data_IF_014227795877
#
_entry.id   IF_014227795877
#
_cell.length_a   1.000
_cell.length_b   1.000
_cell.length_c   1.000
_cell.angle_alpha   90.00
_cell.angle_beta   90.00
_cell.angle_gamma   90.00
#
_symmetry.space_group_name_H-M   'P 1'
#
loop_
_entity.id
_entity.type
_entity.pdbx_description
1 polymer ?
2 polymer ?
3 polymer ?
4 non-polymer ?
5 non-polymer ?
#
# COMPACT_ATOMS: atom_id res chain seq x y z
N UNK A 2 14.57 -12.63 -6.15
CA UNK A 2 13.66 -11.77 -6.88
C UNK A 2 13.44 -10.44 -6.16
N UNK A 3 13.79 -9.36 -6.85
CA UNK A 3 13.61 -8.00 -6.35
C UNK A 3 12.85 -7.19 -7.39
N UNK A 4 12.44 -5.99 -7.01
CA UNK A 4 11.68 -5.14 -7.92
C UNK A 4 11.96 -3.67 -7.62
N UNK A 5 11.91 -2.86 -8.68
CA UNK A 5 11.83 -1.42 -8.59
C UNK A 5 10.50 -1.00 -9.20
N UNK A 6 9.79 -0.08 -8.55
CA UNK A 6 8.42 0.18 -8.93
C UNK A 6 8.07 1.63 -8.69
N UNK A 7 7.25 2.20 -9.59
CA UNK A 7 6.82 3.59 -9.50
C UNK A 7 5.31 3.66 -9.68
N UNK A 8 4.61 4.15 -8.66
CA UNK A 8 3.15 4.31 -8.71
C UNK A 8 2.86 5.79 -8.84
N UNK A 9 2.31 6.19 -9.99
CA UNK A 9 2.04 7.59 -10.30
C UNK A 9 0.54 7.79 -10.34
N UNK A 10 0.07 8.92 -9.80
CA UNK A 10 -1.36 9.20 -9.70
C UNK A 10 -1.65 10.67 -10.05
N UNK A 11 -2.59 10.87 -10.96
CA UNK A 11 -3.10 12.19 -11.33
C UNK A 11 -4.61 12.22 -11.10
N UNK A 12 -5.06 13.19 -10.30
CA UNK A 12 -6.48 13.32 -9.95
C UNK A 12 -6.91 14.74 -10.30
N UNK A 13 -7.96 14.86 -11.12
CA UNK A 13 -8.47 16.17 -11.45
C UNK A 13 -9.46 16.65 -10.40
N UNK A 14 -9.79 17.94 -10.48
CA UNK A 14 -10.66 18.60 -9.52
C UNK A 14 -11.22 19.86 -10.16
N UNK A 15 -12.02 19.73 -11.22
CA UNK A 15 -12.44 20.91 -12.00
C UNK A 15 -13.14 21.95 -11.13
N UNK A 16 -12.44 23.06 -10.88
CA UNK A 16 -12.92 24.09 -9.98
C UNK A 16 -12.00 24.34 -8.81
N UNK A 17 -10.99 23.51 -8.59
CA UNK A 17 -9.97 23.75 -7.60
C UNK A 17 -8.60 24.02 -8.21
N UNK A 18 -8.48 23.97 -9.53
CA UNK A 18 -7.24 24.25 -10.22
C UNK A 18 -6.69 23.04 -10.95
N UNK A 19 -5.36 23.00 -11.09
CA UNK A 19 -4.65 21.93 -11.78
C UNK A 19 -4.63 20.64 -10.95
N UNK A 20 -4.53 19.49 -11.62
CA UNK A 20 -4.63 18.21 -10.91
C UNK A 20 -3.49 17.97 -9.94
N UNK A 21 -3.81 17.27 -8.86
CA UNK A 21 -2.81 16.84 -7.89
C UNK A 21 -2.02 15.67 -8.46
N UNK A 22 -0.74 15.89 -8.73
CA UNK A 22 0.12 14.88 -9.34
C UNK A 22 1.02 14.24 -8.29
N UNK A 23 1.00 12.91 -8.23
CA UNK A 23 1.70 12.16 -7.20
C UNK A 23 2.59 11.10 -7.81
N UNK A 24 3.76 10.89 -7.20
CA UNK A 24 4.63 9.78 -7.53
C UNK A 24 5.14 9.14 -6.25
N UNK A 25 5.15 7.81 -6.21
CA UNK A 25 5.71 7.05 -5.10
C UNK A 25 6.59 5.95 -5.67
N UNK A 26 7.82 5.86 -5.18
CA UNK A 26 8.78 4.87 -5.64
C UNK A 26 9.03 3.81 -4.57
N UNK A 27 9.15 2.56 -5.03
CA UNK A 27 9.33 1.41 -4.15
C UNK A 27 10.49 0.55 -4.64
N UNK A 28 11.20 -0.06 -3.70
CA UNK A 28 12.14 -1.14 -3.98
C UNK A 28 11.78 -2.30 -3.08
N UNK A 29 11.48 -3.45 -3.67
CA UNK A 29 11.02 -4.62 -2.93
C UNK A 29 9.80 -4.25 -2.06
N UNK A 30 8.87 -3.53 -2.69
CA UNK A 30 7.58 -3.13 -2.11
C UNK A 30 7.73 -2.20 -0.90
N UNK A 31 8.91 -1.59 -0.73
CA UNK A 31 9.15 -0.63 0.35
C UNK A 31 9.36 0.75 -0.25
N UNK A 32 8.65 1.74 0.28
CA UNK A 32 8.73 3.10 -0.26
C UNK A 32 10.05 3.75 0.12
N UNK A 33 10.69 4.41 -0.86
CA UNK A 33 11.95 5.11 -0.63
C UNK A 33 12.03 6.48 -1.24
N UNK A 34 11.15 6.83 -2.19
CA UNK A 34 11.03 8.19 -2.73
C UNK A 34 9.55 8.51 -2.86
N UNK A 35 9.25 9.79 -3.05
CA UNK A 35 7.87 10.26 -3.09
C UNK A 35 7.84 11.67 -3.66
N UNK A 36 6.76 11.98 -4.39
CA UNK A 36 6.55 13.30 -4.98
C UNK A 36 5.07 13.69 -4.87
N UNK A 37 4.82 14.95 -4.54
CA UNK A 37 3.47 15.46 -4.38
C UNK A 37 3.43 16.89 -4.86
N UNK A 38 2.64 17.14 -5.92
CA UNK A 38 2.53 18.47 -6.50
C UNK A 38 1.93 19.49 -5.54
N UNK A 39 1.21 19.04 -4.52
CA UNK A 39 0.54 19.93 -3.57
C UNK A 39 1.42 20.34 -2.39
N UNK A 40 2.53 19.63 -2.15
CA UNK A 40 3.31 19.86 -0.94
C UNK A 40 4.06 21.20 -1.00
N UNK A 41 4.08 21.91 0.13
CA UNK A 41 4.82 23.16 0.24
C UNK A 41 6.26 22.97 -0.22
N UNK A 42 6.67 23.76 -1.21
CA UNK A 42 7.90 23.54 -1.95
C UNK A 42 7.89 22.12 -2.51
N UNK A 43 7.13 21.87 -3.57
CA UNK A 43 6.95 20.49 -4.06
C UNK A 43 8.16 20.02 -4.85
N UNK A 44 8.68 18.85 -4.48
CA UNK A 44 9.92 18.34 -5.01
C UNK A 44 10.07 16.89 -4.61
N UNK A 45 10.99 16.19 -5.28
CA UNK A 45 11.21 14.78 -4.97
C UNK A 45 11.95 14.64 -3.65
N UNK A 46 11.39 13.84 -2.74
CA UNK A 46 11.90 13.74 -1.39
C UNK A 46 12.34 12.31 -1.07
N UNK A 47 13.29 12.14 -0.16
CA UNK A 47 13.63 10.80 0.32
C UNK A 47 12.62 10.29 1.34
N UNK A 48 12.40 8.98 1.31
CA UNK A 48 11.50 8.31 2.26
C UNK A 48 12.20 7.15 2.95
N UNK A 49 13.53 7.13 2.95
CA UNK A 49 14.32 6.14 3.66
C UNK A 49 15.75 6.67 3.82
N UNK A 50 16.37 6.34 4.96
CA UNK A 50 17.68 6.88 5.27
C UNK A 50 18.73 6.47 4.25
N UNK A 51 18.54 5.34 3.56
CA UNK A 51 19.62 4.86 2.69
C UNK A 51 19.65 5.64 1.38
N UNK A 52 18.49 6.04 0.85
CA UNK A 52 18.50 6.82 -0.38
C UNK A 52 19.03 8.22 -0.12
N UNK A 53 19.09 8.66 1.14
CA UNK A 53 19.58 9.99 1.44
C UNK A 53 21.04 10.19 1.05
N UNK A 54 21.78 9.10 0.81
CA UNK A 54 23.17 9.12 0.37
C UNK A 54 23.32 9.47 -1.11
N UNK A 55 22.27 9.94 -1.78
CA UNK A 55 22.35 10.33 -3.18
C UNK A 55 22.70 11.81 -3.29
N UNK A 56 23.57 12.13 -4.26
CA UNK A 56 23.99 13.49 -4.50
C UNK A 56 22.86 14.42 -4.94
N UNK A 57 23.13 15.71 -4.97
CA UNK A 57 22.05 16.66 -5.29
C UNK A 57 21.62 16.61 -6.74
N UNK A 58 22.52 16.29 -7.66
CA UNK A 58 22.14 16.14 -9.06
C UNK A 58 21.14 15.00 -9.23
N UNK A 59 21.16 14.03 -8.32
CA UNK A 59 20.15 12.97 -8.34
C UNK A 59 18.76 13.54 -8.07
N UNK A 60 18.64 14.36 -7.03
CA UNK A 60 17.32 14.87 -6.65
C UNK A 60 16.80 15.89 -7.65
N UNK A 61 17.68 16.77 -8.14
CA UNK A 61 17.26 17.74 -9.14
C UNK A 61 16.73 17.04 -10.39
N UNK A 62 17.31 15.89 -10.75
CA UNK A 62 16.87 15.18 -11.95
C UNK A 62 15.46 14.63 -11.77
N UNK A 63 15.21 13.93 -10.67
CA UNK A 63 13.89 13.32 -10.47
C UNK A 63 12.83 14.37 -10.20
N UNK A 64 13.17 15.41 -9.46
CA UNK A 64 12.27 16.56 -9.29
C UNK A 64 11.90 17.16 -10.64
N UNK A 65 12.81 17.10 -11.61
CA UNK A 65 12.52 17.65 -12.93
C UNK A 65 11.80 16.63 -13.81
N UNK A 66 12.24 15.37 -13.76
CA UNK A 66 11.50 14.29 -14.42
C UNK A 66 10.05 14.26 -13.95
N UNK A 67 9.85 14.17 -12.63
CA UNK A 67 8.50 14.18 -12.07
C UNK A 67 7.69 15.36 -12.58
N UNK A 68 8.25 16.57 -12.48
CA UNK A 68 7.50 17.75 -12.89
C UNK A 68 7.20 17.72 -14.39
N UNK A 69 8.10 17.16 -15.19
CA UNK A 69 7.80 16.99 -16.61
C UNK A 69 6.64 16.04 -16.85
N UNK A 70 6.61 14.93 -16.09
CA UNK A 70 5.50 13.99 -16.21
C UNK A 70 4.19 14.64 -15.77
N UNK A 71 4.23 15.42 -14.70
CA UNK A 71 3.05 16.16 -14.26
C UNK A 71 2.44 16.97 -15.39
N UNK A 72 3.30 17.61 -16.20
CA UNK A 72 2.80 18.41 -17.31
C UNK A 72 2.09 17.54 -18.34
N UNK A 73 2.58 16.33 -18.57
CA UNK A 73 1.93 15.44 -19.53
C UNK A 73 0.60 14.93 -18.99
N UNK A 74 0.56 14.55 -17.70
CA UNK A 74 -0.65 13.96 -17.16
C UNK A 74 -1.82 14.93 -17.19
N UNK A 75 -1.53 16.21 -17.07
CA UNK A 75 -2.57 17.23 -17.10
C UNK A 75 -3.26 17.21 -18.46
N UNK A 76 -2.49 16.88 -19.49
CA UNK A 76 -3.01 16.82 -20.85
C UNK A 76 -3.75 15.50 -21.05
N UNK A 77 -3.16 14.41 -20.56
CA UNK A 77 -3.76 13.09 -20.69
C UNK A 77 -5.20 13.14 -20.19
N UNK A 78 -5.39 13.70 -18.99
CA UNK A 78 -6.71 13.82 -18.40
C UNK A 78 -7.63 14.61 -19.31
N UNK A 79 -7.11 15.64 -19.97
CA UNK A 79 -7.89 16.33 -20.98
C UNK A 79 -8.13 15.45 -22.20
N UNK A 80 -7.17 14.58 -22.54
CA UNK A 80 -7.36 13.67 -23.65
C UNK A 80 -8.40 12.62 -23.32
N UNK A 81 -8.40 12.12 -22.08
CA UNK A 81 -9.37 11.12 -21.65
C UNK A 81 -10.74 11.70 -21.33
N UNK A 82 -10.94 13.01 -21.49
CA UNK A 82 -12.27 13.57 -21.38
C UNK A 82 -13.02 13.49 -22.71
N UNK A 83 -12.33 13.77 -23.82
CA UNK A 83 -12.96 13.67 -25.12
C UNK A 83 -13.04 12.23 -25.59
N UNK A 84 -12.12 11.37 -25.14
CA UNK A 84 -12.20 9.96 -25.48
C UNK A 84 -13.51 9.33 -25.01
N UNK A 85 -14.04 9.81 -23.89
CA UNK A 85 -15.28 9.28 -23.33
C UNK A 85 -16.43 10.28 -23.39
N UNK A 86 -16.22 11.43 -24.02
CA UNK A 86 -17.24 12.48 -24.15
C UNK A 86 -17.80 12.86 -22.78
N UNK A 87 -16.89 13.15 -21.85
CA UNK A 87 -17.24 13.37 -20.45
C UNK A 87 -17.33 14.86 -20.14
N UNK A 88 -18.20 15.19 -19.19
CA UNK A 88 -18.32 16.56 -18.72
C UNK A 88 -16.96 17.05 -18.22
N UNK A 89 -16.68 18.33 -18.47
CA UNK A 89 -15.42 18.91 -18.06
C UNK A 89 -15.35 19.17 -16.56
N UNK A 90 -16.49 19.15 -15.86
CA UNK A 90 -16.51 19.48 -14.45
C UNK A 90 -16.50 18.30 -13.51
N UNK A 91 -16.01 17.16 -14.00
CA UNK A 91 -15.96 15.93 -13.20
C UNK A 91 -14.53 15.61 -12.80
N UNK A 92 -14.35 15.17 -11.57
CA UNK A 92 -13.04 14.80 -11.05
C UNK A 92 -12.70 13.37 -11.46
N UNK A 93 -11.61 13.21 -12.19
CA UNK A 93 -11.22 11.93 -12.74
C UNK A 93 -9.82 11.55 -12.27
N UNK A 94 -9.45 10.30 -12.55
CA UNK A 94 -8.23 9.70 -12.02
C UNK A 94 -7.49 8.97 -13.12
N UNK A 95 -6.16 9.13 -13.13
CA UNK A 95 -5.28 8.44 -14.06
C UNK A 95 -4.09 7.90 -13.27
N UNK A 96 -4.02 6.57 -13.11
CA UNK A 96 -2.95 5.93 -12.39
C UNK A 96 -1.99 5.23 -13.36
N UNK A 97 -0.73 5.14 -12.95
CA UNK A 97 0.33 4.60 -13.77
C UNK A 97 1.28 3.86 -12.86
N UNK A 98 1.58 2.60 -13.20
CA UNK A 98 2.56 1.79 -12.49
C UNK A 98 3.57 1.25 -13.49
N UNK A 99 4.85 1.58 -13.29
CA UNK A 99 5.95 1.06 -14.09
C UNK A 99 7.00 0.49 -13.14
N UNK A 100 7.76 -0.47 -13.64
CA UNK A 100 8.80 -1.05 -12.82
C UNK A 100 9.47 -2.21 -13.53
N UNK A 101 10.37 -2.86 -12.81
CA UNK A 101 11.17 -3.93 -13.39
C UNK A 101 11.59 -4.91 -12.30
N UNK A 102 11.13 -6.16 -12.42
CA UNK A 102 11.57 -7.23 -11.53
C UNK A 102 12.79 -7.91 -12.12
N UNK A 103 13.72 -8.27 -11.25
CA UNK A 103 15.03 -8.77 -11.66
C UNK A 103 15.28 -10.11 -10.97
N UNK A 104 15.65 -11.11 -11.76
CA UNK A 104 15.83 -12.45 -11.22
C UNK A 104 17.14 -12.52 -10.44
N UNK A 105 17.39 -13.68 -9.83
CA UNK A 105 18.44 -13.83 -8.82
C UNK A 105 19.80 -13.36 -9.34
N UNK A 106 20.09 -13.62 -10.61
CA UNK A 106 21.35 -13.20 -11.21
C UNK A 106 21.45 -11.69 -11.27
N UNK A 107 20.59 -11.07 -12.07
CA UNK A 107 20.57 -9.62 -12.21
C UNK A 107 19.85 -9.16 -13.45
N UNK A 108 19.62 -10.06 -14.40
CA UNK A 108 18.97 -9.65 -15.64
C UNK A 108 17.46 -9.54 -15.43
N UNK A 109 16.82 -8.77 -16.30
CA UNK A 109 15.41 -8.44 -16.16
C UNK A 109 14.55 -9.70 -16.16
N UNK A 110 13.65 -9.80 -15.17
CA UNK A 110 12.66 -10.87 -15.11
C UNK A 110 11.38 -10.43 -15.82
N UNK A 111 10.69 -9.44 -15.27
CA UNK A 111 9.48 -8.90 -15.85
C UNK A 111 9.54 -7.38 -15.86
N UNK A 112 9.05 -6.78 -16.94
CA UNK A 112 8.96 -5.34 -17.06
C UNK A 112 7.53 -4.83 -17.14
N UNK A 113 7.19 -3.83 -16.33
CA UNK A 113 5.81 -3.37 -16.18
C UNK A 113 5.65 -1.95 -16.70
N UNK A 114 4.44 -1.67 -17.19
CA UNK A 114 4.08 -0.36 -17.74
C UNK A 114 2.60 -0.33 -18.13
N UNK A 115 1.72 -0.14 -17.15
CA UNK A 115 0.28 -0.14 -17.41
C UNK A 115 -0.34 1.12 -16.84
N UNK A 116 -1.50 1.48 -17.39
CA UNK A 116 -2.26 2.65 -16.97
C UNK A 116 -3.65 2.20 -16.54
N UNK A 117 -4.35 3.11 -15.85
CA UNK A 117 -5.71 2.86 -15.39
C UNK A 117 -6.44 4.20 -15.29
N UNK A 118 -7.63 4.26 -15.88
CA UNK A 118 -8.44 5.47 -15.87
C UNK A 118 -9.68 5.23 -15.02
N UNK A 119 -9.89 6.09 -14.02
CA UNK A 119 -11.01 6.01 -13.09
C UNK A 119 -11.11 4.64 -12.41
N UNK A 120 -9.99 3.95 -12.25
CA UNK A 120 -9.95 2.72 -11.49
C UNK A 120 -10.02 1.44 -12.30
N UNK A 121 -10.21 1.54 -13.62
CA UNK A 121 -10.25 0.37 -14.47
C UNK A 121 -9.01 0.33 -15.37
N UNK A 122 -8.60 -0.88 -15.74
CA UNK A 122 -7.50 -1.06 -16.67
C UNK A 122 -7.71 -0.21 -17.91
N UNK A 123 -6.71 0.60 -18.23
CA UNK A 123 -6.76 1.38 -19.47
C UNK A 123 -5.94 0.69 -20.54
N UNK A 124 -4.63 0.57 -20.33
CA UNK A 124 -3.73 -0.06 -21.28
C UNK A 124 -2.51 -0.58 -20.52
N UNK A 125 -1.74 -1.46 -21.17
CA UNK A 125 -0.62 -2.14 -20.52
C UNK A 125 0.38 -2.60 -21.56
N UNK A 126 1.64 -2.71 -21.14
CA UNK A 126 2.69 -3.27 -21.99
C UNK A 126 2.79 -4.77 -21.75
N UNK A 127 2.70 -5.55 -22.83
CA UNK A 127 2.68 -7.00 -22.72
C UNK A 127 4.06 -7.53 -22.31
N UNK A 128 4.10 -8.80 -21.94
CA UNK A 128 5.35 -9.42 -21.50
C UNK A 128 6.43 -9.35 -22.57
N UNK A 129 6.06 -9.38 -23.85
CA UNK A 129 7.03 -9.30 -24.92
C UNK A 129 7.79 -7.97 -24.89
N UNK A 130 7.29 -7.00 -24.13
CA UNK A 130 7.71 -5.60 -24.17
C UNK A 130 7.69 -5.03 -25.58
N UNK A 131 6.85 -5.61 -26.45
CA UNK A 131 6.73 -5.17 -27.82
C UNK A 131 5.34 -4.67 -28.19
N UNK A 132 4.29 -5.14 -27.51
CA UNK A 132 2.91 -4.87 -27.92
C UNK A 132 2.07 -4.45 -26.72
N UNK A 133 0.95 -3.80 -27.02
CA UNK A 133 0.07 -3.21 -26.02
C UNK A 133 -1.28 -3.91 -26.00
N UNK A 134 -1.78 -4.18 -24.80
CA UNK A 134 -3.14 -4.67 -24.60
C UNK A 134 -4.01 -3.51 -24.14
N UNK A 135 -4.90 -3.06 -25.03
CA UNK A 135 -5.81 -1.96 -24.70
C UNK A 135 -7.18 -2.50 -24.32
N UNK A 136 -7.85 -1.79 -23.42
CA UNK A 136 -9.07 -2.28 -22.80
C UNK A 136 -10.34 -1.86 -23.52
N UNK A 137 -10.34 -0.70 -24.18
CA UNK A 137 -11.55 -0.22 -24.82
C UNK A 137 -11.18 0.59 -26.06
N UNK A 138 -12.21 0.97 -26.82
CA UNK A 138 -12.01 1.69 -28.07
C UNK A 138 -11.22 2.97 -27.86
N UNK A 139 -11.43 3.66 -26.74
CA UNK A 139 -10.67 4.87 -26.45
C UNK A 139 -9.19 4.54 -26.26
N UNK A 140 -8.89 3.48 -25.49
CA UNK A 140 -7.51 3.07 -25.31
C UNK A 140 -6.89 2.51 -26.58
N UNK A 141 -7.72 2.13 -27.57
CA UNK A 141 -7.18 1.70 -28.86
C UNK A 141 -6.64 2.87 -29.66
N UNK A 142 -7.20 4.06 -29.48
CA UNK A 142 -6.64 5.25 -30.12
C UNK A 142 -5.23 5.49 -29.60
N UNK A 143 -5.06 5.40 -28.28
CA UNK A 143 -3.75 5.50 -27.67
C UNK A 143 -2.83 4.39 -28.16
N UNK A 144 -3.36 3.18 -28.29
CA UNK A 144 -2.52 2.03 -28.65
C UNK A 144 -1.89 2.22 -30.02
N UNK A 145 -2.72 2.57 -31.02
CA UNK A 145 -2.17 2.77 -32.36
C UNK A 145 -1.24 3.96 -32.41
N UNK A 146 -1.57 5.04 -31.69
CA UNK A 146 -0.73 6.24 -31.69
C UNK A 146 0.66 5.96 -31.12
N UNK A 147 0.74 5.04 -30.16
CA UNK A 147 2.04 4.68 -29.59
C UNK A 147 2.81 3.71 -30.49
N UNK A 148 2.10 2.88 -31.26
CA UNK A 148 2.78 1.94 -32.14
C UNK A 148 3.49 2.66 -33.28
N UNK A 149 2.89 3.71 -33.81
CA UNK A 149 3.55 4.51 -34.83
C UNK A 149 4.67 5.36 -34.23
N UNK A 150 4.51 5.80 -32.98
CA UNK A 150 5.58 6.58 -32.36
C UNK A 150 6.77 5.71 -31.98
N UNK A 151 6.54 4.42 -31.76
CA UNK A 151 7.60 3.53 -31.29
C UNK A 151 7.78 3.51 -29.80
N UNK A 152 6.70 3.76 -29.05
CA UNK A 152 6.81 3.98 -27.61
C UNK A 152 7.44 2.79 -26.89
N UNK A 153 6.97 1.58 -27.19
CA UNK A 153 7.44 0.40 -26.45
C UNK A 153 8.95 0.22 -26.58
N UNK A 154 9.51 0.57 -27.73
CA UNK A 154 10.96 0.51 -27.90
C UNK A 154 11.66 1.49 -26.97
N UNK A 155 11.15 2.72 -26.90
CA UNK A 155 11.64 3.66 -25.91
C UNK A 155 11.32 3.20 -24.50
N UNK A 156 10.14 2.60 -24.32
CA UNK A 156 9.73 2.15 -22.99
C UNK A 156 10.55 0.95 -22.52
N UNK A 157 10.79 -0.01 -23.41
CA UNK A 157 11.63 -1.16 -23.06
C UNK A 157 13.07 -0.73 -22.79
N UNK A 158 13.57 0.26 -23.53
CA UNK A 158 14.92 0.76 -23.31
C UNK A 158 15.13 1.15 -21.86
N UNK A 159 14.10 1.68 -21.21
CA UNK A 159 14.21 2.02 -19.80
C UNK A 159 14.18 0.75 -18.94
N UNK A 160 13.16 -0.09 -19.13
CA UNK A 160 12.98 -1.26 -18.28
C UNK A 160 14.19 -2.19 -18.31
N UNK A 161 14.78 -2.39 -19.49
CA UNK A 161 15.89 -3.33 -19.64
C UNK A 161 17.23 -2.73 -19.24
N UNK A 162 17.36 -1.41 -19.23
CA UNK A 162 18.65 -0.79 -18.97
C UNK A 162 18.71 0.01 -17.69
N UNK A 163 18.16 1.23 -17.73
CA UNK A 163 18.25 2.12 -16.58
C UNK A 163 17.46 1.59 -15.39
N UNK A 164 16.23 1.10 -15.62
CA UNK A 164 15.44 0.54 -14.52
C UNK A 164 16.19 -0.60 -13.84
N UNK A 165 16.79 -1.50 -14.63
CA UNK A 165 17.51 -2.63 -14.06
C UNK A 165 18.77 -2.15 -13.36
N UNK A 166 19.53 -1.26 -14.02
CA UNK A 166 20.83 -0.86 -13.48
C UNK A 166 20.69 -0.06 -12.18
N UNK A 167 19.61 0.70 -12.03
CA UNK A 167 19.40 1.45 -10.80
C UNK A 167 18.76 0.62 -9.69
N UNK A 168 17.99 -0.41 -10.05
CA UNK A 168 17.57 -1.38 -9.04
C UNK A 168 18.76 -2.15 -8.50
N UNK A 169 19.67 -2.57 -9.38
CA UNK A 169 20.86 -3.29 -8.96
C UNK A 169 21.71 -2.45 -8.01
N UNK A 170 21.63 -1.12 -8.13
CA UNK A 170 22.39 -0.22 -7.28
C UNK A 170 21.66 0.07 -5.99
N UNK A 171 20.35 0.31 -6.06
CA UNK A 171 19.55 0.51 -4.84
C UNK A 171 19.71 -0.66 -3.89
N UNK A 172 19.71 -1.89 -4.43
CA UNK A 172 19.90 -3.08 -3.60
C UNK A 172 21.29 -3.11 -2.97
N UNK A 173 22.30 -2.62 -3.69
CA UNK A 173 23.67 -2.63 -3.18
C UNK A 173 23.90 -1.58 -2.10
N UNK A 174 23.21 -0.44 -2.18
CA UNK A 174 23.43 0.66 -1.26
C UNK A 174 22.40 0.74 -0.15
N UNK A 175 21.31 -0.02 -0.23
CA UNK A 175 20.29 0.03 0.80
C UNK A 175 19.96 -1.33 1.38
N UNK A 176 20.90 -2.26 1.28
CA UNK A 176 20.67 -3.63 1.72
C UNK A 176 20.31 -3.69 3.21
N UNK A 177 21.02 -2.92 4.04
CA UNK A 177 20.92 -3.08 5.48
C UNK A 177 19.51 -2.85 5.98
N UNK A 178 18.73 -2.01 5.29
CA UNK A 178 17.33 -1.81 5.64
C UNK A 178 16.42 -2.74 4.86
N UNK A 179 16.61 -2.79 3.54
CA UNK A 179 15.72 -3.59 2.68
C UNK A 179 15.90 -5.08 2.94
N UNK A 180 17.14 -5.56 2.92
CA UNK A 180 17.42 -6.98 3.03
C UNK A 180 17.53 -7.44 4.48
N UNK A 181 17.15 -6.60 5.44
CA UNK A 181 17.08 -7.02 6.82
C UNK A 181 15.83 -7.87 7.04
N UNK A 182 15.91 -8.74 8.04
CA UNK A 182 14.76 -9.55 8.44
C UNK A 182 14.52 -9.36 9.93
N UNK A 183 13.32 -8.96 10.29
CA UNK A 183 12.95 -8.83 11.69
C UNK A 183 12.04 -9.98 12.08
N UNK A 184 12.48 -10.84 12.99
CA UNK A 184 11.66 -11.99 13.39
C UNK A 184 10.42 -11.55 14.13
N UNK A 185 9.27 -12.16 13.83
CA UNK A 185 8.01 -11.77 14.50
C UNK A 185 7.93 -12.31 15.92
N UNK A 186 7.80 -11.41 16.89
CA UNK A 186 7.47 -11.81 18.25
C UNK A 186 6.02 -12.27 18.30
N UNK A 187 5.80 -13.46 18.84
CA UNK A 187 4.49 -14.09 18.83
C UNK A 187 4.02 -14.37 20.25
N UNK A 188 2.70 -14.40 20.42
CA UNK A 188 2.06 -14.72 21.70
C UNK A 188 0.58 -14.96 21.45
N UNK A 189 -0.06 -15.64 22.40
CA UNK A 189 -1.46 -16.02 22.33
C UNK A 189 -2.22 -15.34 23.45
N UNK A 190 -3.43 -14.88 23.16
CA UNK A 190 -4.33 -14.35 24.17
C UNK A 190 -5.57 -15.24 24.28
N UNK A 191 -6.40 -14.94 25.27
CA UNK A 191 -7.52 -15.79 25.64
C UNK A 191 -8.76 -14.94 25.85
N UNK A 192 -9.87 -15.33 25.23
CA UNK A 192 -11.09 -14.52 25.29
C UNK A 192 -12.29 -15.43 25.43
N UNK A 193 -13.02 -15.27 26.53
CA UNK A 193 -14.26 -16.00 26.77
C UNK A 193 -15.37 -15.42 25.90
N UNK A 194 -15.94 -16.24 25.02
CA UNK A 194 -17.04 -15.80 24.19
C UNK A 194 -18.36 -15.88 24.95
N UNK A 195 -19.35 -15.06 24.56
CA UNK A 195 -20.65 -15.12 25.25
C UNK A 195 -21.37 -16.45 25.10
N UNK A 196 -21.22 -17.10 23.96
CA UNK A 196 -21.94 -18.35 23.68
C UNK A 196 -21.41 -19.53 24.46
N UNK A 197 -20.51 -19.33 25.43
CA UNK A 197 -20.04 -20.39 26.28
C UNK A 197 -18.68 -20.93 25.92
N UNK A 198 -18.24 -20.73 24.68
CA UNK A 198 -16.97 -21.26 24.20
C UNK A 198 -15.85 -20.24 24.48
N UNK A 199 -14.72 -20.38 23.79
CA UNK A 199 -13.56 -19.52 23.99
C UNK A 199 -12.98 -19.18 22.62
N UNK A 200 -12.47 -17.96 22.49
CA UNK A 200 -11.71 -17.57 21.31
C UNK A 200 -10.25 -17.36 21.70
N UNK A 201 -9.35 -18.06 21.01
CA UNK A 201 -7.93 -17.87 21.17
C UNK A 201 -7.42 -16.95 20.06
N UNK A 202 -6.58 -15.99 20.42
CA UNK A 202 -6.02 -15.06 19.46
C UNK A 202 -4.50 -15.13 19.53
N UNK A 203 -3.87 -15.39 18.38
CA UNK A 203 -2.44 -15.64 18.26
C UNK A 203 -1.83 -14.51 17.45
N UNK A 204 -1.12 -13.62 18.11
CA UNK A 204 -0.59 -12.40 17.49
C UNK A 204 0.83 -12.60 16.96
N UNK A 205 1.09 -12.05 15.78
CA UNK A 205 2.43 -11.95 15.22
C UNK A 205 2.75 -10.47 15.00
N UNK A 206 3.76 -9.97 15.70
CA UNK A 206 3.94 -8.54 15.84
C UNK A 206 5.34 -8.12 15.39
N UNK A 207 5.43 -6.87 14.94
CA UNK A 207 6.70 -6.20 14.68
C UNK A 207 7.70 -6.92 13.82
N UNK A 208 7.29 -7.33 12.61
CA UNK A 208 8.13 -8.16 11.76
C UNK A 208 8.34 -7.51 10.39
N UNK A 209 9.52 -7.74 9.83
CA UNK A 209 9.83 -7.35 8.46
C UNK A 209 10.47 -8.54 7.75
N UNK A 210 10.08 -8.80 6.49
CA UNK A 210 9.10 -8.07 5.71
C UNK A 210 7.66 -8.48 6.04
N UNK A 211 6.76 -8.33 5.06
CA UNK A 211 5.35 -8.47 5.35
C UNK A 211 4.86 -9.91 5.22
N UNK A 212 5.49 -10.71 4.36
CA UNK A 212 4.93 -12.03 4.06
C UNK A 212 5.03 -12.95 5.26
N UNK A 213 3.89 -13.53 5.64
CA UNK A 213 3.80 -14.41 6.80
C UNK A 213 2.66 -15.38 6.55
N UNK A 214 2.73 -16.53 7.22
CA UNK A 214 1.62 -17.47 7.25
C UNK A 214 1.30 -17.78 8.72
N UNK A 215 0.02 -17.71 9.06
CA UNK A 215 -0.48 -17.93 10.41
C UNK A 215 -1.53 -19.03 10.36
N UNK A 216 -1.38 -20.03 11.22
CA UNK A 216 -2.25 -21.21 11.20
C UNK A 216 -2.54 -21.69 12.62
N UNK A 217 -3.67 -22.37 12.77
CA UNK A 217 -4.02 -23.06 14.00
C UNK A 217 -4.20 -24.55 13.70
N UNK A 218 -3.61 -25.39 14.54
CA UNK A 218 -3.66 -26.84 14.38
C UNK A 218 -4.37 -27.49 15.55
N UNK A 219 -5.15 -28.52 15.26
CA UNK A 219 -5.71 -29.41 16.27
C UNK A 219 -5.24 -30.83 15.96
N UNK A 220 -4.36 -31.36 16.82
CA UNK A 220 -3.80 -32.71 16.67
C UNK A 220 -3.06 -32.90 15.34
N UNK A 221 -2.65 -31.81 14.69
CA UNK A 221 -1.94 -31.86 13.42
C UNK A 221 -2.74 -31.35 12.26
N UNK A 222 -4.06 -31.38 12.36
CA UNK A 222 -4.94 -30.89 11.30
C UNK A 222 -5.00 -29.37 11.32
N UNK A 223 -4.75 -28.75 10.17
CA UNK A 223 -4.88 -27.29 10.08
C UNK A 223 -6.35 -26.90 9.97
N UNK A 224 -6.73 -25.87 10.70
CA UNK A 224 -8.13 -25.51 10.90
C UNK A 224 -8.46 -24.24 10.11
N UNK A 225 -8.44 -24.37 8.79
CA UNK A 225 -8.59 -23.19 7.92
C UNK A 225 -10.02 -22.67 7.88
N UNK A 226 -11.02 -23.55 7.98
CA UNK A 226 -12.41 -23.11 7.83
C UNK A 226 -13.03 -22.59 9.12
N UNK A 227 -12.35 -22.72 10.26
CA UNK A 227 -12.81 -22.10 11.49
C UNK A 227 -11.92 -20.95 11.95
N UNK A 228 -10.91 -20.58 11.15
CA UNK A 228 -10.00 -19.52 11.49
C UNK A 228 -10.55 -18.17 11.03
N UNK A 229 -10.37 -17.16 11.86
CA UNK A 229 -10.69 -15.78 11.48
C UNK A 229 -9.40 -14.99 11.39
N UNK A 230 -9.20 -14.33 10.26
CA UNK A 230 -7.95 -13.67 9.91
C UNK A 230 -8.12 -12.16 9.84
N UNK A 231 -7.01 -11.45 10.01
CA UNK A 231 -6.90 -10.04 9.67
C UNK A 231 -5.80 -9.90 8.62
N UNK A 232 -6.01 -9.01 7.66
CA UNK A 232 -4.96 -8.69 6.71
C UNK A 232 -3.77 -8.07 7.43
N UNK A 233 -2.58 -8.28 6.87
CA UNK A 233 -1.38 -7.69 7.45
C UNK A 233 -1.50 -6.17 7.50
N UNK A 234 -1.19 -5.60 8.65
CA UNK A 234 -1.33 -4.16 8.80
C UNK A 234 -0.03 -3.57 9.30
N UNK A 235 0.34 -2.38 8.80
CA UNK A 235 1.61 -1.77 9.19
C UNK A 235 1.54 -1.18 10.58
N UNK A 236 2.52 -1.52 11.42
CA UNK A 236 2.61 -0.87 12.72
C UNK A 236 2.92 0.61 12.59
N UNK A 237 3.52 1.03 11.48
CA UNK A 237 3.89 2.41 11.25
C UNK A 237 5.33 2.73 11.56
N UNK A 238 6.04 1.81 12.22
CA UNK A 238 7.47 1.90 12.45
C UNK A 238 8.27 1.09 11.44
N UNK A 239 7.68 0.79 10.28
CA UNK A 239 8.29 -0.05 9.28
C UNK A 239 7.98 -1.53 9.42
N UNK A 240 7.64 -1.99 10.63
CA UNK A 240 7.29 -3.37 10.87
C UNK A 240 5.78 -3.56 10.70
N UNK A 241 5.31 -4.80 10.91
CA UNK A 241 3.94 -5.16 10.60
C UNK A 241 3.33 -5.97 11.75
N UNK A 242 2.09 -6.38 11.55
CA UNK A 242 1.31 -7.10 12.56
C UNK A 242 0.34 -8.01 11.83
N UNK A 243 -0.16 -9.01 12.58
CA UNK A 243 -1.19 -9.93 12.07
C UNK A 243 -1.55 -10.89 13.19
N UNK A 244 -2.84 -11.21 13.29
CA UNK A 244 -3.31 -12.20 14.25
C UNK A 244 -4.30 -13.13 13.56
N UNK A 245 -4.47 -14.30 14.17
CA UNK A 245 -5.45 -15.30 13.76
C UNK A 245 -6.22 -15.79 14.98
N UNK A 246 -7.45 -16.24 14.78
CA UNK A 246 -8.29 -16.65 15.90
C UNK A 246 -9.10 -17.89 15.56
N UNK A 247 -9.46 -18.63 16.61
CA UNK A 247 -10.29 -19.83 16.54
C UNK A 247 -11.21 -19.86 17.75
N UNK A 248 -12.30 -20.62 17.64
CA UNK A 248 -13.34 -20.67 18.67
C UNK A 248 -13.33 -22.07 19.29
N UNK A 249 -12.70 -22.22 20.45
CA UNK A 249 -12.50 -23.52 21.06
C UNK A 249 -13.28 -23.63 22.38
N UNK A 250 -13.76 -24.82 22.74
CA UNK A 250 -14.50 -24.95 24.00
C UNK A 250 -13.60 -24.83 25.21
N UNK A 251 -14.22 -24.60 26.36
CA UNK A 251 -13.51 -24.51 27.63
C UNK A 251 -12.89 -25.86 27.98
N UNK A 252 -11.78 -25.80 28.70
CA UNK A 252 -11.11 -27.01 29.14
C UNK A 252 -10.17 -27.55 28.09
N UNK A 253 -10.65 -27.61 26.84
CA UNK A 253 -9.88 -28.12 25.71
C UNK A 253 -8.94 -27.07 25.09
N UNK A 254 -8.61 -25.99 25.81
CA UNK A 254 -7.85 -24.90 25.19
C UNK A 254 -6.46 -25.36 24.74
N UNK A 255 -5.80 -26.17 25.57
CA UNK A 255 -4.43 -26.57 25.30
C UNK A 255 -4.31 -27.70 24.27
N UNK A 256 -5.38 -27.97 23.53
CA UNK A 256 -5.35 -28.93 22.43
C UNK A 256 -4.86 -28.32 21.12
N UNK A 257 -4.90 -26.99 21.00
CA UNK A 257 -4.67 -26.30 19.74
C UNK A 257 -3.37 -25.51 19.81
N UNK A 258 -2.59 -25.58 18.74
CA UNK A 258 -1.32 -24.89 18.63
C UNK A 258 -1.32 -23.97 17.42
N UNK A 259 -0.60 -22.86 17.54
CA UNK A 259 -0.50 -21.85 16.50
C UNK A 259 0.91 -21.88 15.93
N UNK A 260 1.01 -22.02 14.61
CA UNK A 260 2.30 -22.24 13.93
C UNK A 260 2.63 -21.02 13.07
N UNK A 261 3.63 -20.26 13.50
CA UNK A 261 4.05 -19.02 12.84
C UNK A 261 5.25 -19.33 11.94
N UNK A 262 5.12 -18.99 10.66
CA UNK A 262 6.18 -19.22 9.68
C UNK A 262 6.51 -17.88 9.02
N UNK A 263 7.66 -17.31 9.39
CA UNK A 263 8.20 -16.12 8.76
C UNK A 263 9.58 -16.45 8.19
N UNK A 264 10.08 -15.58 7.31
CA UNK A 264 11.40 -15.83 6.72
C UNK A 264 12.53 -15.50 7.68
N UNK A 265 12.27 -14.76 8.74
CA UNK A 265 13.20 -14.50 9.82
C UNK A 265 13.21 -15.57 10.90
N UNK A 266 12.54 -16.70 10.68
CA UNK A 266 12.52 -17.81 11.62
C UNK A 266 13.16 -19.01 10.95
N UNK A 267 14.24 -19.58 11.51
CA UNK A 267 14.77 -20.83 10.92
C UNK A 267 13.79 -21.98 11.02
N UNK A 268 13.19 -22.17 12.19
CA UNK A 268 12.05 -23.05 12.37
C UNK A 268 10.80 -22.22 12.61
N UNK A 269 9.62 -22.76 12.28
CA UNK A 269 8.38 -22.10 12.69
C UNK A 269 8.29 -21.99 14.21
N UNK A 270 7.37 -21.13 14.65
CA UNK A 270 7.08 -20.97 16.08
C UNK A 270 5.81 -21.73 16.41
N UNK A 271 5.85 -22.50 17.48
CA UNK A 271 4.67 -23.17 18.03
C UNK A 271 4.32 -22.53 19.36
N UNK A 272 3.03 -22.30 19.59
CA UNK A 272 2.56 -21.74 20.85
C UNK A 272 1.21 -22.36 21.21
N UNK A 273 1.01 -22.53 22.51
CA UNK A 273 -0.26 -22.92 23.08
C UNK A 273 -0.81 -21.78 23.93
N UNK A 274 -1.93 -22.00 24.59
CA UNK A 274 -2.48 -21.00 25.49
C UNK A 274 -1.75 -21.01 26.84
N UNK B 1 -19.27 5.67 -5.15
CA UNK B 1 -18.85 5.57 -6.54
C UNK B 1 -18.44 4.14 -6.88
N UNK B 2 -17.24 3.72 -6.45
CA UNK B 2 -16.66 2.49 -6.96
C UNK B 2 -16.40 1.47 -5.85
N UNK B 3 -15.20 1.48 -5.28
CA UNK B 3 -14.77 0.46 -4.34
C UNK B 3 -14.96 0.94 -2.90
N UNK B 4 -15.75 0.21 -2.13
CA UNK B 4 -16.00 0.55 -0.74
C UNK B 4 -14.74 0.30 0.10
N UNK B 5 -14.36 1.23 0.96
CA UNK B 5 -13.08 1.09 1.68
C UNK B 5 -13.13 0.06 2.79
N UNK B 6 -11.95 -0.36 3.23
CA UNK B 6 -11.79 -1.39 4.25
C UNK B 6 -10.90 -0.86 5.37
N UNK B 7 -11.46 -0.76 6.57
CA UNK B 7 -10.84 -0.02 7.66
C UNK B 7 -10.38 -0.98 8.76
N UNK B 8 -9.31 -0.60 9.44
CA UNK B 8 -8.79 -1.30 10.61
C UNK B 8 -8.24 -0.27 11.58
N UNK B 9 -8.52 -0.46 12.87
CA UNK B 9 -8.07 0.45 13.93
C UNK B 9 -7.36 -0.36 15.00
N UNK B 10 -6.14 0.06 15.34
CA UNK B 10 -5.29 -0.72 16.23
C UNK B 10 -4.17 0.18 16.74
N UNK B 11 -3.55 -0.25 17.82
CA UNK B 11 -2.38 0.46 18.34
C UNK B 11 -1.10 -0.11 17.75
N UNK B 12 -0.04 0.70 17.76
CA UNK B 12 1.23 0.27 17.22
C UNK B 12 1.91 -0.74 18.14
N UNK B 13 1.87 -0.50 19.44
CA UNK B 13 2.47 -1.40 20.40
C UNK B 13 1.41 -1.96 21.34
N UNK B 14 1.57 -3.20 21.80
CA UNK B 14 0.60 -3.79 22.74
C UNK B 14 0.20 -2.83 23.82
N UNK B 15 -1.09 -2.51 23.92
CA UNK B 15 -1.52 -1.40 24.78
C UNK B 15 -1.57 -1.80 26.25
N UNK B 16 -1.06 -0.89 27.09
CA UNK B 16 -1.19 -0.97 28.53
C UNK B 16 -1.71 0.37 29.05
N UNK B 17 -2.51 0.32 30.10
CA UNK B 17 -3.07 1.54 30.67
C UNK B 17 -1.95 2.46 31.18
N UNK B 18 -2.10 3.76 30.90
CA UNK B 18 -1.14 4.78 31.32
C UNK B 18 -0.01 5.09 30.35
N UNK B 19 0.54 4.06 29.71
CA UNK B 19 1.68 4.25 28.81
C UNK B 19 1.23 4.88 27.49
N UNK B 20 1.96 5.89 26.99
CA UNK B 20 1.55 6.56 25.74
C UNK B 20 1.91 5.73 24.51
N UNK B 21 0.88 5.26 23.80
CA UNK B 21 1.04 4.41 22.63
C UNK B 21 0.80 5.23 21.35
N UNK B 22 0.57 4.54 20.23
CA UNK B 22 0.27 5.17 18.95
C UNK B 22 -0.93 4.47 18.34
N UNK B 23 -1.91 5.25 17.89
CA UNK B 23 -3.17 4.71 17.39
C UNK B 23 -3.21 4.82 15.88
N UNK B 24 -3.48 3.69 15.22
CA UNK B 24 -3.48 3.61 13.76
C UNK B 24 -4.89 3.37 13.24
N UNK B 25 -5.21 3.98 12.10
CA UNK B 25 -6.40 3.67 11.32
C UNK B 25 -5.93 3.36 9.90
N UNK B 26 -6.13 2.12 9.46
CA UNK B 26 -5.57 1.62 8.21
C UNK B 26 -6.72 1.39 7.24
N UNK B 27 -6.92 2.34 6.33
CA UNK B 27 -8.00 2.28 5.35
C UNK B 27 -7.43 1.86 4.01
N UNK B 28 -8.01 0.81 3.44
CA UNK B 28 -7.49 0.19 2.22
C UNK B 28 -8.64 -0.08 1.27
N UNK B 29 -8.29 -0.37 0.02
CA UNK B 29 -9.24 -0.80 -1.02
C UNK B 29 -10.41 0.17 -1.15
N UNK B 30 -10.12 1.35 -1.67
CA UNK B 30 -11.17 2.32 -1.95
C UNK B 30 -10.88 3.02 -3.26
N UNK B 31 -11.94 3.52 -3.89
CA UNK B 31 -11.84 4.24 -5.14
C UNK B 31 -13.15 4.98 -5.39
N UNK B 32 -13.07 6.28 -5.72
CA UNK B 32 -11.93 7.17 -5.98
C UNK B 32 -11.04 7.42 -4.76
N UNK B 33 -9.89 8.08 -4.95
CA UNK B 33 -8.98 8.31 -3.82
C UNK B 33 -9.46 9.38 -2.86
N UNK B 34 -10.29 10.33 -3.29
CA UNK B 34 -10.77 11.36 -2.40
C UNK B 34 -11.59 10.76 -1.27
N UNK B 35 -11.13 10.94 -0.03
CA UNK B 35 -11.69 10.25 1.11
C UNK B 35 -11.50 11.13 2.34
N UNK B 36 -12.42 11.02 3.28
CA UNK B 36 -12.43 11.82 4.51
C UNK B 36 -12.21 10.90 5.70
N UNK B 37 -11.17 11.17 6.48
CA UNK B 37 -10.84 10.36 7.64
C UNK B 37 -10.83 11.26 8.88
N UNK B 38 -11.18 10.67 10.02
CA UNK B 38 -11.31 11.43 11.26
C UNK B 38 -11.25 10.46 12.43
N UNK B 39 -10.26 10.63 13.30
CA UNK B 39 -10.08 9.81 14.49
C UNK B 39 -10.70 10.52 15.69
N UNK B 40 -11.45 9.78 16.51
CA UNK B 40 -12.29 10.35 17.56
C UNK B 40 -11.91 9.79 18.92
N UNK B 41 -11.75 10.68 19.89
CA UNK B 41 -11.59 10.33 21.30
C UNK B 41 -12.90 10.68 21.99
N UNK B 42 -13.76 9.68 22.17
CA UNK B 42 -15.08 9.85 22.77
C UNK B 42 -15.99 10.70 21.88
N UNK B 43 -15.85 10.54 20.55
CA UNK B 43 -16.62 11.29 19.60
C UNK B 43 -16.09 12.67 19.28
N UNK B 44 -15.14 13.18 20.06
CA UNK B 44 -14.62 14.52 19.84
C UNK B 44 -13.47 14.48 18.85
N UNK B 45 -13.50 15.40 17.89
CA UNK B 45 -12.46 15.49 16.85
C UNK B 45 -11.08 15.63 17.49
N UNK B 46 -10.21 14.66 17.20
CA UNK B 46 -8.82 14.71 17.63
C UNK B 46 -8.07 15.65 16.70
N UNK B 47 -7.16 16.50 17.20
CA UNK B 47 -6.53 17.52 16.34
C UNK B 47 -5.50 16.98 15.37
N UNK B 48 -4.27 16.75 15.86
CA UNK B 48 -3.12 16.50 14.98
C UNK B 48 -3.09 15.02 14.58
N UNK B 49 -3.92 14.70 13.58
CA UNK B 49 -3.98 13.37 13.01
C UNK B 49 -3.03 13.31 11.83
N UNK B 50 -1.93 12.57 11.98
CA UNK B 50 -0.95 12.42 10.92
C UNK B 50 -1.49 11.53 9.80
N UNK B 51 -0.88 11.66 8.62
CA UNK B 51 -1.22 10.87 7.45
C UNK B 51 0.05 10.25 6.88
N UNK B 52 -0.10 9.12 6.20
CA UNK B 52 1.05 8.32 5.81
C UNK B 52 0.67 7.32 4.72
N UNK B 53 1.58 7.13 3.77
CA UNK B 53 1.58 6.00 2.84
C UNK B 53 0.43 6.03 1.85
N UNK B 54 0.01 7.23 1.43
CA UNK B 54 -1.03 7.35 0.42
C UNK B 54 -0.49 6.88 -0.92
N UNK B 55 -0.92 5.71 -1.35
CA UNK B 55 -0.58 5.16 -2.65
C UNK B 55 -1.65 4.16 -3.05
N UNK B 56 -1.40 3.40 -4.11
CA UNK B 56 -2.29 2.33 -4.52
C UNK B 56 -1.49 1.06 -4.75
N UNK B 57 -2.20 -0.05 -4.78
CA UNK B 57 -1.63 -1.38 -4.95
C UNK B 57 -1.98 -1.91 -6.34
N UNK B 58 -1.45 -3.10 -6.66
CA UNK B 58 -1.69 -3.68 -7.99
C UNK B 58 -3.16 -3.81 -8.32
N UNK B 59 -4.03 -3.82 -7.31
CA UNK B 59 -5.47 -3.80 -7.52
C UNK B 59 -5.94 -2.52 -8.21
N UNK B 60 -5.12 -1.46 -8.17
CA UNK B 60 -5.38 -0.07 -8.53
C UNK B 60 -6.13 0.65 -7.42
N UNK B 61 -6.48 -0.02 -6.33
CA UNK B 61 -7.21 0.59 -5.23
C UNK B 61 -6.25 1.29 -4.27
N UNK B 62 -6.63 2.50 -3.85
CA UNK B 62 -5.78 3.33 -3.02
C UNK B 62 -5.85 2.90 -1.56
N UNK B 63 -4.89 3.39 -0.77
CA UNK B 63 -4.83 3.08 0.65
C UNK B 63 -4.03 4.16 1.36
N UNK B 64 -4.34 4.35 2.64
CA UNK B 64 -3.76 5.44 3.43
C UNK B 64 -3.70 4.98 4.88
N UNK B 65 -2.65 5.42 5.58
CA UNK B 65 -2.47 5.12 7.00
C UNK B 65 -2.59 6.40 7.81
N UNK B 66 -3.63 6.48 8.64
CA UNK B 66 -3.85 7.62 9.52
C UNK B 66 -3.48 7.21 10.94
N UNK B 67 -2.49 7.88 11.51
CA UNK B 67 -2.05 7.60 12.87
C UNK B 67 -2.11 8.87 13.71
N UNK B 68 -1.95 8.69 15.02
CA UNK B 68 -1.96 9.77 15.99
C UNK B 68 -1.50 9.22 17.33
N UNK B 69 -1.05 10.13 18.20
CA UNK B 69 -0.55 9.75 19.52
C UNK B 69 -1.73 9.70 20.49
N UNK B 70 -1.71 8.71 21.38
CA UNK B 70 -2.80 8.58 22.35
C UNK B 70 -2.30 7.79 23.57
N UNK B 71 -3.12 7.82 24.62
CA UNK B 71 -2.85 7.07 25.84
C UNK B 71 -4.13 6.33 26.24
N UNK B 72 -4.06 5.02 26.45
CA UNK B 72 -5.27 4.27 26.81
C UNK B 72 -5.57 4.35 28.30
N UNK B 73 -6.86 4.42 28.62
CA UNK B 73 -7.36 4.23 29.97
C UNK B 73 -8.55 3.29 29.92
N UNK B 74 -8.86 2.66 31.06
CA UNK B 74 -9.90 1.63 31.06
C UNK B 74 -11.30 2.18 30.79
N UNK B 75 -11.47 3.50 30.67
CA UNK B 75 -12.76 4.08 30.31
C UNK B 75 -12.76 4.84 29.00
N UNK B 76 -11.61 5.28 28.51
CA UNK B 76 -11.55 6.00 27.25
C UNK B 76 -11.91 5.10 26.08
N UNK B 77 -12.49 5.71 25.04
CA UNK B 77 -12.97 4.98 23.88
C UNK B 77 -12.58 5.73 22.62
N UNK B 78 -12.01 5.01 21.64
CA UNK B 78 -11.50 5.61 20.42
C UNK B 78 -12.12 4.94 19.20
N UNK B 79 -12.26 5.72 18.13
CA UNK B 79 -12.83 5.21 16.89
C UNK B 79 -12.29 6.02 15.72
N UNK B 80 -12.54 5.50 14.52
CA UNK B 80 -12.09 6.12 13.28
C UNK B 80 -13.27 6.16 12.31
N UNK B 81 -13.75 7.36 12.00
CA UNK B 81 -14.86 7.53 11.07
C UNK B 81 -14.30 7.87 9.68
N UNK B 82 -14.86 7.21 8.66
CA UNK B 82 -14.36 7.30 7.30
C UNK B 82 -15.52 7.64 6.38
N UNK B 83 -15.48 8.82 5.77
CA UNK B 83 -16.45 9.19 4.74
C UNK B 83 -15.86 8.87 3.37
N UNK B 84 -16.61 8.11 2.58
CA UNK B 84 -16.20 7.74 1.23
C UNK B 84 -17.41 7.75 0.32
N UNK B 85 -17.17 8.09 -0.96
CA UNK B 85 -18.25 8.22 -1.92
C UNK B 85 -18.97 6.90 -2.17
N UNK B 86 -18.33 5.78 -1.88
CA UNK B 86 -18.96 4.48 -2.06
C UNK B 86 -20.02 4.17 -1.00
N UNK B 87 -19.99 4.87 0.13
CA UNK B 87 -20.88 4.60 1.24
C UNK B 87 -21.91 5.71 1.36
N UNK B 88 -23.18 5.32 1.56
CA UNK B 88 -24.27 6.29 1.71
C UNK B 88 -24.19 7.04 3.02
N UNK B 89 -23.49 6.50 4.02
CA UNK B 89 -23.26 7.15 5.29
C UNK B 89 -21.85 6.82 5.73
N UNK B 90 -21.23 7.67 6.57
CA UNK B 90 -19.87 7.38 7.04
C UNK B 90 -19.86 6.24 8.05
N UNK B 91 -18.82 5.41 7.98
CA UNK B 91 -18.66 4.26 8.85
C UNK B 91 -17.60 4.55 9.91
N UNK B 92 -17.91 4.22 11.16
CA UNK B 92 -16.99 4.38 12.28
C UNK B 92 -16.59 3.00 12.80
N UNK B 93 -15.29 2.76 12.92
CA UNK B 93 -14.77 1.49 13.42
C UNK B 93 -14.14 1.76 14.77
N UNK B 94 -14.83 1.36 15.84
CA UNK B 94 -14.29 1.54 17.18
C UNK B 94 -13.08 0.66 17.40
N UNK B 95 -12.16 1.16 18.23
CA UNK B 95 -10.92 0.45 18.53
C UNK B 95 -11.16 -0.51 19.69
N UNK B 96 -11.32 -1.79 19.35
CA UNK B 96 -11.27 -2.84 20.36
C UNK B 96 -9.83 -3.07 20.79
N UNK B 97 -9.61 -3.12 22.10
CA UNK B 97 -8.26 -3.28 22.65
C UNK B 97 -7.69 -4.68 22.44
N UNK B 98 -8.47 -5.60 21.88
CA UNK B 98 -8.03 -6.98 21.68
C UNK B 98 -8.03 -7.36 20.21
N UNK B 99 -7.95 -6.38 19.32
CA UNK B 99 -8.02 -6.63 17.89
C UNK B 99 -7.00 -5.77 17.15
N UNK C 1 16.21 5.05 -10.82
CA UNK C 1 15.45 6.28 -11.04
C UNK C 1 14.10 5.94 -11.68
N UNK C 2 13.30 6.95 -11.96
CA UNK C 2 11.98 6.74 -12.51
C UNK C 2 11.91 6.91 -14.01
N UNK C 3 10.78 6.53 -14.60
CA UNK C 3 10.57 6.71 -16.04
C UNK C 3 10.09 8.12 -16.36
N UNK C 4 10.13 8.45 -17.65
CA UNK C 4 9.79 9.78 -18.12
C UNK C 4 8.60 9.78 -19.07
N UNK C 5 8.19 10.99 -19.44
CA UNK C 5 7.15 11.20 -20.43
C UNK C 5 7.75 11.68 -21.75
N UNK C 6 7.08 11.33 -22.85
CA UNK C 6 7.54 11.74 -24.17
C UNK C 6 6.74 12.93 -24.68
#
# INVERSE_FOLDING_TARGET
>A
MSHSLRYFVTAVSRPGFGEPRYMEVGYVDNTEFVRFDSDAENPRYEPRARWIEQEGPEYWERETRRAKGNEQCFRVDLRTALRYYNQSAGGSHTLQWMAGCDVESDGRLLRGYWQFAYDGCDYIALNEDLKTWTAADMAAQITRRKWEQAGAAERDRAYLEGECVEWLRRYLKNGNATLLRTDPPKAHVTHHRRPEGDVTLRCWALGFYPADITLTWQLNGEELTQEMELVETRPAGDGTFQKWASVVVPLGKEQKYTCHVEHEGLPEPLTLRWGKE
>B
IQKTPQIQVYSRHPPENGKPNILNCYVTQFHPPHIEIQMLKNGKKIPKVEMSDMSFSKDWSFYILAHTEFTPTETDTYACRVKHASMAEPKTVYWDRDM
>C
RGPGCA
#
